data_IF_916176075901
#
_entry.id   IF_916176075901
#
_cell.length_a   1.000
_cell.length_b   1.000
_cell.length_c   1.000
_cell.angle_alpha   90.00
_cell.angle_beta   90.00
_cell.angle_gamma   90.00
#
_symmetry.space_group_name_H-M   'P 1'
#
loop_
_entity.id
_entity.type
_entity.pdbx_description
1 polymer ?
#
# COMPACT_ATOMS: atom_id res chain seq x y z
N UNK A 1 30.34 -32.39 -22.39
CA UNK A 1 31.68 -32.68 -22.39
C UNK A 1 32.07 -34.15 -22.91
N UNK A 2 31.64 -35.27 -22.27
CA UNK A 2 30.97 -36.68 -22.44
C UNK A 2 30.94 -36.83 -24.50
N UNK A 3 29.68 -36.23 -24.71
CA UNK A 3 28.79 -36.26 -26.32
C UNK A 3 30.18 -35.74 -27.24
N UNK A 4 30.69 -34.60 -27.12
CA UNK A 4 31.84 -34.64 -27.88
C UNK A 4 32.85 -35.55 -27.82
N UNK A 5 32.96 -35.99 -27.09
CA UNK A 5 34.59 -37.16 -26.72
C UNK A 5 34.03 -38.60 -27.59
N UNK A 6 32.74 -38.67 -27.56
CA UNK A 6 31.86 -39.99 -28.00
C UNK A 6 31.72 -39.72 -29.39
N UNK A 7 31.35 -38.69 -29.83
CA UNK A 7 30.97 -38.43 -31.51
C UNK A 7 32.45 -38.26 -32.35
N UNK A 8 33.36 -37.34 -31.74
CA UNK A 8 35.23 -37.72 -32.52
C UNK A 8 35.42 -38.82 -32.51
N UNK A 9 35.71 -39.93 -31.44
CA UNK A 9 35.57 -41.10 -31.83
C UNK A 9 35.04 -42.08 -32.49
N UNK A 10 33.67 -41.98 -32.56
CA UNK A 10 32.95 -42.53 -33.66
C UNK A 10 33.37 -42.05 -35.17
N UNK A 11 34.24 -40.87 -35.61
CA UNK A 11 34.28 -40.21 -36.40
C UNK A 11 35.58 -40.39 -36.91
N UNK A 12 36.87 -40.78 -36.10
CA UNK A 12 37.88 -40.69 -36.46
C UNK A 12 37.99 -42.02 -37.64
N UNK A 13 38.78 -41.42 -38.68
CA UNK A 13 39.49 -42.56 -39.81
C UNK A 13 38.33 -41.91 -40.89
N UNK A 14 37.17 -41.42 -40.55
CA UNK A 14 36.26 -41.07 -42.01
C UNK A 14 37.15 -39.35 -42.56
N UNK A 15 37.94 -38.58 -41.87
CA UNK A 15 38.47 -37.55 -41.94
C UNK A 15 37.32 -36.26 -41.95
N UNK A 16 36.79 -36.70 -40.48
CA UNK A 16 35.66 -35.36 -40.30
C UNK A 16 35.89 -34.87 -39.50
N UNK A 17 36.46 -33.92 -38.98
CA UNK A 17 36.83 -32.87 -38.22
C UNK A 17 35.55 -31.92 -37.23
N UNK A 18 35.43 -32.54 -35.75
CA UNK A 18 34.24 -31.72 -35.03
C UNK A 18 34.92 -30.91 -33.99
N UNK A 19 34.18 -29.81 -34.59
CA UNK A 19 34.78 -28.64 -33.52
C UNK A 19 33.62 -27.92 -32.79
N UNK A 20 32.38 -27.95 -33.05
CA UNK A 20 31.30 -27.75 -31.77
C UNK A 20 29.61 -28.29 -32.01
N UNK A 21 29.49 -28.70 -31.00
CA UNK A 21 28.25 -29.50 -31.48
C UNK A 21 27.17 -28.73 -30.69
N UNK A 22 25.99 -28.12 -31.49
CA UNK A 22 24.81 -27.15 -30.90
C UNK A 22 23.50 -28.38 -30.45
N UNK A 23 23.17 -28.72 -29.57
CA UNK A 23 21.82 -29.07 -28.89
C UNK A 23 20.78 -28.20 -28.97
N UNK A 24 20.21 -28.47 -30.55
CA UNK A 24 18.26 -27.57 -31.03
C UNK A 24 17.66 -28.29 -30.31
N UNK A 25 17.46 -29.01 -30.14
CA UNK A 25 15.79 -29.36 -29.37
C UNK A 25 16.19 -30.61 -28.03
N UNK A 26 15.67 -30.19 -26.83
CA UNK A 26 15.59 -31.43 -26.07
C UNK A 26 14.24 -31.50 -26.05
N UNK A 27 13.96 -32.99 -26.40
CA UNK A 27 12.68 -33.48 -25.91
C UNK A 27 12.68 -33.90 -24.54
N UNK A 28 11.48 -33.46 -23.56
CA UNK A 28 11.44 -34.28 -22.26
C UNK A 28 10.35 -35.03 -22.04
N UNK A 29 10.49 -35.98 -21.56
CA UNK A 29 9.10 -36.57 -21.42
C UNK A 29 8.07 -36.59 -21.01
N UNK A 30 7.10 -36.22 -21.09
CA UNK A 30 5.67 -35.77 -21.02
C UNK A 30 4.92 -35.48 -19.74
N UNK A 31 5.39 -36.78 -18.73
CA UNK A 31 5.40 -36.80 -17.49
C UNK A 31 6.25 -35.88 -16.29
N UNK A 32 7.62 -36.01 -17.21
CA UNK A 32 8.71 -34.91 -16.56
C UNK A 32 8.27 -33.49 -16.82
N UNK A 33 7.94 -32.82 -17.94
CA UNK A 33 7.58 -31.81 -18.05
C UNK A 33 6.60 -31.27 -17.63
N UNK A 34 5.26 -32.15 -17.29
CA UNK A 34 3.70 -31.89 -16.36
C UNK A 34 4.15 -31.55 -15.45
N UNK A 35 5.28 -32.45 -14.73
CA UNK A 35 5.64 -32.50 -13.14
C UNK A 35 6.84 -30.92 -13.20
N UNK A 36 7.45 -30.58 -13.83
CA UNK A 36 8.16 -28.73 -14.12
C UNK A 36 7.74 -28.18 -13.73
N UNK A 37 6.11 -28.15 -14.60
CA UNK A 37 5.26 -27.03 -15.16
C UNK A 37 4.65 -26.83 -14.50
N UNK A 38 4.41 -27.80 -13.13
CA UNK A 38 3.14 -27.77 -12.19
C UNK A 38 3.78 -27.13 -10.64
N UNK A 39 5.48 -27.83 -10.98
CA UNK A 39 5.84 -27.51 -9.65
C UNK A 39 6.30 -25.50 -10.05
N UNK A 40 6.59 -25.69 -11.26
CA UNK A 40 6.95 -23.81 -11.58
C UNK A 40 5.76 -22.89 -11.07
N UNK A 41 4.17 -23.65 -11.61
CA UNK A 41 3.21 -22.89 -11.38
C UNK A 41 2.59 -23.31 -9.67
N UNK A 42 2.98 -23.58 -9.25
CA UNK A 42 2.69 -23.86 -7.22
C UNK A 42 3.65 -23.13 -6.96
N UNK A 43 5.18 -22.70 -7.20
CA UNK A 43 6.75 -21.94 -7.21
C UNK A 43 5.73 -20.22 -7.11
N UNK A 44 5.51 -20.12 -8.30
CA UNK A 44 4.54 -18.89 -8.45
C UNK A 44 3.68 -18.21 -7.63
N UNK A 45 2.72 -19.40 -7.18
CA UNK A 45 1.72 -18.82 -6.34
C UNK A 45 1.88 -18.85 -5.22
N UNK A 46 2.88 -19.62 -4.66
CA UNK A 46 3.58 -19.25 -2.99
C UNK A 46 4.19 -18.35 -3.40
N UNK A 47 5.64 -17.19 -3.83
CA UNK A 47 5.58 -16.36 -4.29
C UNK A 47 4.71 -14.77 -4.45
N UNK A 48 3.52 -15.50 -5.19
CA UNK A 48 2.52 -14.15 -5.19
C UNK A 48 1.78 -14.10 -3.66
N UNK A 49 1.66 -15.57 -3.00
CA UNK A 49 1.12 -14.88 -1.75
C UNK A 49 1.89 -14.52 -0.49
N UNK A 50 2.85 -14.79 -0.54
CA UNK A 50 3.99 -13.88 -0.32
C UNK A 50 4.04 -12.69 -0.20
N UNK A 51 4.41 -12.04 -1.17
CA UNK A 51 3.65 -10.50 -1.69
C UNK A 51 2.47 -10.30 -1.11
N UNK A 52 1.14 -11.02 -1.21
CA UNK A 52 -0.01 -10.45 -0.87
C UNK A 52 -0.06 -10.38 0.50
N UNK A 53 0.23 -11.28 1.46
CA UNK A 53 0.46 -11.59 2.93
C UNK A 53 1.51 -10.31 3.37
N UNK A 54 2.25 -9.47 3.05
CA UNK A 54 3.60 -8.59 3.17
C UNK A 54 2.54 -7.63 2.89
N UNK A 55 1.93 -7.34 1.59
CA UNK A 55 1.30 -6.30 1.32
C UNK A 55 0.29 -6.21 2.43
N UNK A 56 -0.34 -6.57 3.05
CA UNK A 56 -1.69 -6.68 3.70
C UNK A 56 -1.03 -6.56 5.10
N UNK A 57 0.24 -7.03 5.55
CA UNK A 57 0.86 -6.44 6.89
C UNK A 57 1.11 -5.23 6.57
N UNK A 58 1.83 -4.41 6.00
CA UNK A 58 2.49 -3.16 5.89
C UNK A 58 0.77 -2.59 5.84
N UNK A 59 -0.04 -2.59 5.47
CA UNK A 59 -1.56 -1.84 5.02
C UNK A 59 -2.23 -1.76 6.88
N UNK A 60 -1.85 -3.29 7.09
CA UNK A 60 -2.47 -3.57 8.39
C UNK A 60 -1.65 -2.04 9.59
N UNK A 61 -0.40 -2.07 9.65
CA UNK A 61 0.59 -2.02 10.24
C UNK A 61 0.18 -0.08 10.12
N UNK A 62 0.53 0.41 8.42
CA UNK A 62 -0.27 1.77 8.15
C UNK A 62 -1.72 2.03 9.26
N UNK A 63 -2.58 1.38 9.13
CA UNK A 63 -3.72 1.84 9.48
C UNK A 63 -3.20 1.40 10.99
N UNK A 64 -2.67 0.94 11.94
CA UNK A 64 -2.45 1.10 13.14
C UNK A 64 -1.38 2.15 13.66
N UNK A 65 -0.94 2.52 12.77
CA UNK A 65 -0.08 3.95 12.87
C UNK A 65 -0.77 4.99 12.96
N UNK A 66 -1.68 5.35 11.83
CA UNK A 66 -2.48 6.55 11.59
C UNK A 66 -3.43 6.18 12.81
N UNK A 67 -4.12 5.26 13.13
CA UNK A 67 -5.37 4.90 14.19
C UNK A 67 -4.61 5.95 15.66
N UNK A 68 -3.35 5.77 16.18
CA UNK A 68 -2.57 5.98 17.21
C UNK A 68 -2.21 7.46 16.44
N UNK A 69 -1.95 7.70 15.78
CA UNK A 69 -1.47 9.63 15.29
C UNK A 69 -2.83 10.47 16.18
N UNK A 70 -4.03 9.86 15.62
CA UNK A 70 -5.27 10.11 15.60
C UNK A 70 -5.40 10.24 17.06
N UNK A 71 -5.45 9.15 17.93
CA UNK A 71 -5.70 9.27 19.33
C UNK A 71 -4.63 10.16 20.15
N UNK A 72 -3.21 10.07 19.76
CA UNK A 72 -2.41 11.19 20.21
C UNK A 72 -2.92 12.65 19.86
N UNK A 73 -3.25 12.95 18.95
CA UNK A 73 -3.66 14.31 18.53
C UNK A 73 -5.03 14.72 19.32
N UNK A 74 -5.82 14.11 19.85
CA UNK A 74 -7.46 14.10 20.02
C UNK A 74 -6.84 14.11 21.97
N UNK A 75 -5.60 13.66 22.00
CA UNK A 75 -5.17 13.42 23.67
C UNK A 75 -4.23 14.97 24.01
N UNK A 76 -3.55 15.22 23.14
CA UNK A 76 -2.84 16.16 22.94
C UNK A 76 -4.24 17.73 23.05
N UNK A 77 -4.67 18.03 22.00
CA UNK A 77 -5.37 18.69 21.27
C UNK A 77 -7.02 18.63 22.89
N UNK A 78 -7.42 17.81 23.30
CA UNK A 78 -8.19 17.73 24.42
C UNK A 78 -7.54 17.96 26.07
N UNK A 79 -6.21 17.67 25.96
CA UNK A 79 -5.54 18.68 26.79
C UNK A 79 -5.20 20.00 27.55
N UNK A 80 -5.42 20.57 26.30
CA UNK A 80 -4.95 21.79 25.75
C UNK A 80 -6.21 22.77 25.77
N UNK A 81 -7.53 22.10 25.56
CA UNK A 81 -8.44 22.78 25.65
C UNK A 81 -9.27 22.61 26.59
N UNK A 82 -9.08 23.95 27.44
CA UNK A 82 -9.76 24.02 28.90
C UNK A 82 -10.83 25.45 28.71
N UNK A 83 -12.29 24.86 29.52
CA UNK A 83 -13.74 25.26 29.11
C UNK A 83 -13.59 27.11 29.19
N UNK A 84 -12.15 27.53 29.89
CA UNK A 84 -12.06 28.85 29.80
C UNK A 84 -11.47 29.22 28.43
N UNK A 85 -10.70 28.55 27.23
CA UNK A 85 -10.32 29.04 26.64
C UNK A 85 -11.28 28.48 25.12
N UNK A 86 -12.39 27.90 25.21
CA UNK A 86 -13.28 27.57 24.62
C UNK A 86 -14.38 29.17 25.05
N UNK A 87 -14.33 29.32 26.04
CA UNK A 87 -15.05 30.64 26.32
C UNK A 87 -14.75 31.71 26.11
N UNK A 88 -13.34 32.02 25.78
CA UNK A 88 -12.49 33.26 25.65
C UNK A 88 -12.43 33.21 24.21
N UNK A 89 -12.36 32.14 23.37
CA UNK A 89 -12.25 31.87 21.91
C UNK A 89 -13.95 32.31 21.24
N UNK A 90 -14.82 32.00 21.91
CA UNK A 90 -16.22 32.14 21.96
C UNK A 90 -16.40 33.25 21.61
N UNK A 91 -16.04 34.11 22.57
CA UNK A 91 -16.04 35.78 22.69
C UNK A 91 -15.27 36.43 21.64
N UNK A 92 -14.13 36.16 21.14
CA UNK A 92 -13.42 36.51 20.21
C UNK A 92 -13.92 36.68 19.08
N UNK A 93 -14.51 35.46 18.80
CA UNK A 93 -15.33 35.28 17.42
C UNK A 93 -16.59 36.03 17.20
N UNK A 94 -17.36 35.95 18.31
CA UNK A 94 -18.32 36.69 18.52
C UNK A 94 -18.17 38.16 18.57
N UNK A 95 -16.74 39.01 18.79
CA UNK A 95 -16.36 40.32 18.25
C UNK A 95 -16.42 40.39 17.39
N UNK A 96 -15.26 39.50 16.48
CA UNK A 96 -14.71 40.03 15.29
C UNK A 96 -16.05 39.87 14.16
N UNK A 97 -17.04 39.05 14.67
CA UNK A 97 -18.59 38.97 13.67
C UNK A 97 -18.74 39.98 13.68
N UNK A 98 -18.93 40.59 15.41
CA UNK A 98 -19.67 42.12 15.57
C UNK A 98 -19.00 43.68 14.85
N UNK A 99 -17.75 43.16 14.60
CA UNK A 99 -17.23 43.99 14.08
C UNK A 99 -17.20 43.96 12.58
N UNK A 100 -17.38 42.80 11.82
CA UNK A 100 -17.58 42.76 10.62
C UNK A 100 -19.05 43.38 10.12
N UNK A 101 -18.54 44.13 8.51
CA UNK A 101 -19.83 45.56 8.21
C UNK A 101 -20.64 44.40 7.74
N UNK A 102 -21.04 43.09 7.81
CA UNK A 102 -22.35 42.24 6.80
C UNK A 102 -22.93 41.46 7.98
N UNK A 103 -22.77 41.60 9.45
CA UNK A 103 -23.75 41.05 10.50
C UNK A 103 -25.03 41.44 10.42
N UNK A 104 -25.74 40.85 10.09
CA UNK A 104 -27.11 41.13 10.05
C UNK A 104 -27.67 40.13 11.41
N UNK A 105 -28.00 40.87 12.05
CA UNK A 105 -28.53 40.36 13.63
C UNK A 105 -28.15 39.09 14.34
N UNK A 106 -27.46 38.89 15.30
CA UNK A 106 -27.17 37.82 16.35
C UNK A 106 -28.24 37.69 17.14
N UNK A 107 -29.23 36.72 17.74
CA UNK A 107 -29.81 35.96 18.96
C UNK A 107 -29.29 35.13 19.73
N UNK A 108 -28.25 35.75 20.94
CA UNK A 108 -28.04 34.81 21.52
C UNK A 108 -29.52 34.09 22.55
N UNK A 109 -29.15 33.14 22.03
CA UNK A 109 -30.48 32.63 23.20
C UNK A 109 -31.19 31.17 22.91
N UNK A 110 -29.74 30.57 22.83
CA UNK A 110 -29.85 28.57 22.52
C UNK A 110 -29.71 28.48 24.07
N UNK A 111 -29.99 26.92 24.42
CA UNK A 111 -29.01 26.40 25.67
C UNK A 111 -27.91 25.55 25.84
N UNK A 112 -27.02 25.97 24.61
CA UNK A 112 -25.84 25.35 24.21
C UNK A 112 -24.38 26.43 23.57
N UNK A 113 -25.11 28.01 23.62
CA UNK A 113 -24.19 28.85 22.97
C UNK A 113 -24.01 28.64 21.88
N UNK A 114 -24.62 28.21 20.55
CA UNK A 114 -24.15 27.97 19.33
C UNK A 114 -25.50 29.24 19.01
N UNK A 115 -25.46 30.04 18.00
CA UNK A 115 -26.00 31.26 17.45
C UNK A 115 -26.63 30.63 15.97
N UNK A 116 -27.82 30.82 16.13
CA UNK A 116 -28.36 30.82 14.82
C UNK A 116 -29.03 31.91 14.35
N UNK A 117 -28.29 31.84 12.92
CA UNK A 117 -28.40 32.61 11.67
C UNK A 117 -29.64 32.84 11.12
N UNK A 118 -30.29 33.96 11.20
CA UNK A 118 -31.61 34.09 10.17
C UNK A 118 -31.27 34.64 9.29
N UNK A 119 -31.23 34.06 7.50
CA UNK A 119 -31.07 35.01 6.46
C UNK A 119 -32.52 35.59 6.00
N UNK A 120 -32.62 36.85 6.46
CA UNK A 120 -34.14 37.35 5.51
C UNK A 120 -33.55 38.32 4.39
N UNK A 121 -34.09 38.06 3.45
CA UNK A 121 -33.79 38.79 1.75
C UNK A 121 -33.45 40.22 2.16
#
# INVERSE_FOLDING_TARGET
RKMLTDLRSRLEGRGINVEAILLRNIVLPDQVAKAVEAKLAADQQAQQMEFVLKKEQREAERKRIEAQGIADFQRIVTAGITPGLLTWKGIEATKALAESPNAKVIIAGGRNGLPIILNTP
#
